data_IF_015833401451
#
_entry.id   IF_015833401451
#
_cell.length_a   1.000
_cell.length_b   1.000
_cell.length_c   1.000
_cell.angle_alpha   90.00
_cell.angle_beta   90.00
_cell.angle_gamma   90.00
#
_symmetry.space_group_name_H-M   'P 1'
#
loop_
_entity.id
_entity.type
_entity.pdbx_description
1 polymer ?
#
# COMPACT_ATOMS: atom_id res chain seq x y z
N UNK A 1 -7.50 10.20 -8.08
CA UNK A 1 -8.77 10.81 -8.61
C UNK A 1 -9.84 9.39 -8.48
N UNK A 2 -10.42 9.11 -7.78
CA UNK A 2 -11.32 7.61 -7.80
C UNK A 2 -12.83 8.91 -7.02
N UNK A 3 -13.96 7.83 -7.60
CA UNK A 3 -15.31 8.74 -7.05
C UNK A 3 -15.42 7.84 -5.81
N UNK A 4 -14.75 8.33 -4.58
CA UNK A 4 -15.12 7.21 -3.49
C UNK A 4 -16.55 7.22 -2.59
N UNK A 5 -17.22 8.39 -2.92
CA UNK A 5 -18.76 8.48 -2.17
C UNK A 5 -19.92 7.86 -3.38
N UNK A 6 -19.65 7.71 -4.43
CA UNK A 6 -20.67 7.35 -5.53
C UNK A 6 -21.57 8.86 -6.18
N UNK A 7 -20.72 9.89 -5.93
CA UNK A 7 -21.39 11.03 -6.35
C UNK A 7 -22.06 11.24 -8.11
N UNK A 8 -20.49 10.47 -8.55
CA UNK A 8 -20.25 10.72 -10.28
C UNK A 8 -19.14 11.80 -10.18
N UNK A 9 -18.51 11.93 -9.05
CA UNK A 9 -17.31 12.96 -9.48
C UNK A 9 -16.01 12.01 -8.94
N UNK A 10 -14.52 12.80 -9.60
CA UNK A 10 -13.61 11.74 -8.35
C UNK A 10 -13.56 12.88 -7.47
N UNK A 11 -12.46 12.59 -6.29
CA UNK A 11 -12.10 12.97 -5.24
C UNK A 11 -10.42 12.79 -4.89
N UNK A 12 -10.14 14.17 -4.69
CA UNK A 12 -8.16 13.76 -3.86
C UNK A 12 -8.12 13.29 -3.05
N UNK A 13 -7.38 12.04 -3.23
CA UNK A 13 -6.59 11.69 -2.36
C UNK A 13 -5.39 12.06 -2.16
N UNK A 14 -5.03 12.76 -0.84
CA UNK A 14 -3.35 13.21 -1.13
C UNK A 14 -2.63 12.75 0.59
N UNK A 15 -1.52 12.26 0.40
CA UNK A 15 -0.80 11.88 1.21
C UNK A 15 0.12 12.99 1.71
N UNK A 16 0.09 13.20 2.77
CA UNK A 16 1.31 14.30 3.48
C UNK A 16 2.13 14.11 4.43
N UNK A 17 3.14 14.43 4.20
CA UNK A 17 4.09 14.25 5.98
C UNK A 17 4.33 16.06 5.87
N UNK A 18 5.29 16.00 7.25
CA UNK A 18 5.41 17.24 7.83
C UNK A 18 7.10 17.91 7.26
N UNK A 19 7.68 16.88 7.77
CA UNK A 19 9.57 17.24 7.35
C UNK A 19 10.14 15.67 7.62
N UNK A 20 11.14 15.41 6.72
CA UNK A 20 12.07 14.20 6.75
C UNK A 20 12.82 14.12 7.78
N UNK A 21 13.02 15.09 8.29
CA UNK A 21 13.89 15.15 9.21
C UNK A 21 14.02 14.78 10.65
N UNK A 22 12.59 15.11 11.25
CA UNK A 22 11.62 14.85 12.61
C UNK A 22 10.81 12.96 12.40
N UNK A 23 11.28 12.73 11.30
CA UNK A 23 10.64 11.58 10.77
C UNK A 23 8.83 11.40 11.74
N UNK A 24 8.27 12.83 11.74
CA UNK A 24 6.80 13.04 12.02
C UNK A 24 5.39 11.71 11.37
N UNK A 25 4.56 11.85 12.02
CA UNK A 25 3.38 10.72 11.42
C UNK A 25 3.05 11.38 10.40
N UNK A 26 2.70 11.02 8.65
CA UNK A 26 2.20 11.23 7.58
C UNK A 26 0.39 11.27 7.98
N UNK A 27 -0.15 11.93 7.19
CA UNK A 27 -1.33 12.12 7.00
C UNK A 27 -1.78 11.67 5.62
N UNK A 28 -2.96 11.18 5.26
CA UNK A 28 -3.91 10.64 4.14
C UNK A 28 -4.93 11.51 4.37
N UNK A 29 -5.67 12.57 3.31
CA UNK A 29 -6.65 13.36 3.29
C UNK A 29 -7.54 12.82 2.30
N UNK A 30 -8.47 12.84 2.27
CA UNK A 30 -9.13 12.60 0.80
C UNK A 30 -10.30 14.24 0.73
N UNK A 31 -10.17 14.79 -0.26
CA UNK A 31 -10.69 16.09 -0.31
C UNK A 31 -11.84 15.50 -1.52
N UNK A 32 -12.98 16.05 -1.16
CA UNK A 32 -14.32 16.72 -1.85
C UNK A 32 -14.03 17.49 -3.20
N UNK A 33 -14.63 18.03 -4.00
CA UNK A 33 -14.85 19.03 -5.17
C UNK A 33 -14.52 19.95 -4.41
N UNK A 34 -14.88 20.67 -3.96
CA UNK A 34 -15.53 21.98 -3.00
C UNK A 34 -13.89 22.03 -2.03
N UNK A 35 -13.25 21.31 -1.57
CA UNK A 35 -11.71 21.11 -0.76
C UNK A 35 -12.26 20.91 0.50
N UNK A 36 -12.96 20.73 1.00
CA UNK A 36 -13.24 19.91 2.33
C UNK A 36 -12.85 18.37 2.42
N UNK A 37 -12.60 17.90 3.62
CA UNK A 37 -12.88 16.81 3.66
C UNK A 37 -13.84 15.73 3.79
N UNK A 38 -13.40 14.55 3.32
CA UNK A 38 -14.26 13.71 2.88
C UNK A 38 -14.85 13.57 4.60
N UNK A 39 -16.00 12.96 4.89
CA UNK A 39 -16.27 12.26 6.47
C UNK A 39 -15.51 11.62 6.55
N UNK A 40 -14.46 11.18 7.85
CA UNK A 40 -13.43 10.17 8.56
C UNK A 40 -12.35 10.36 8.42
N UNK A 41 -11.84 11.46 7.52
CA UNK A 41 -10.50 11.73 7.10
C UNK A 41 -10.25 13.46 7.59
N UNK A 42 -8.81 13.45 7.88
CA UNK A 42 -7.80 12.95 7.63
C UNK A 42 -7.42 11.69 8.60
N UNK A 43 -6.72 10.90 8.12
CA UNK A 43 -6.46 9.60 8.72
C UNK A 43 -4.79 9.55 9.22
N UNK A 44 -4.34 9.23 10.34
CA UNK A 44 -2.77 9.59 10.72
C UNK A 44 -2.43 8.30 9.94
N UNK A 45 -0.93 8.44 9.71
CA UNK A 45 0.14 7.39 9.55
C UNK A 45 1.24 7.74 10.23
N UNK A 46 1.22 6.59 11.43
CA UNK A 46 1.92 7.18 12.57
C UNK A 46 3.58 7.77 12.31
N UNK A 47 4.15 6.54 10.71
CA UNK A 47 5.34 6.81 10.56
C UNK A 47 5.54 8.03 9.25
N UNK A 48 6.42 8.22 9.04
CA UNK A 48 7.10 8.70 7.47
C UNK A 48 6.84 7.66 6.37
N UNK A 49 6.36 8.10 5.16
CA UNK A 49 6.44 7.33 4.30
C UNK A 49 7.13 8.10 2.98
N UNK A 50 7.29 7.45 1.75
CA UNK A 50 7.53 7.98 0.59
C UNK A 50 6.56 7.50 -0.72
N UNK A 51 5.96 6.22 0.02
CA UNK A 51 5.17 5.43 -0.84
C UNK A 51 4.04 6.47 -1.13
N UNK A 52 3.44 6.29 -3.08
CA UNK A 52 2.21 6.44 -3.11
C UNK A 52 1.31 5.83 -2.53
N UNK A 53 0.12 6.11 -2.07
CA UNK A 53 -0.80 5.50 -1.29
C UNK A 53 -1.79 4.60 -2.83
N UNK A 54 -2.44 3.24 -2.97
CA UNK A 54 -2.77 2.47 -3.79
C UNK A 54 -4.45 1.78 -3.47
N UNK A 55 -5.41 2.87 -3.94
CA UNK A 55 -7.06 2.14 -4.16
C UNK A 55 -6.82 0.67 -5.35
N UNK A 56 -8.04 0.28 -4.31
CA UNK A 56 -8.52 -1.35 -4.99
C UNK A 56 -9.00 -1.95 -3.79
N UNK A 57 -10.28 -2.66 -4.04
CA UNK A 57 -11.60 -3.45 -3.52
C UNK A 57 -10.28 -4.79 -3.01
N UNK A 58 -10.11 -4.77 -2.26
CA UNK A 58 -8.64 -5.89 -1.34
C UNK A 58 -9.64 -7.14 -0.30
N UNK A 59 -10.41 -6.54 0.04
CA UNK A 59 -11.42 -7.29 1.21
C UNK A 59 -12.59 -7.64 0.12
N UNK A 60 -12.72 -7.83 -1.02
CA UNK A 60 -14.08 -8.62 -1.95
C UNK A 60 -15.59 -7.73 -1.55
N UNK A 61 -15.33 -6.73 -1.13
CA UNK A 61 -16.92 -6.45 -0.38
C UNK A 61 -17.62 -5.40 -1.59
N UNK A 62 -16.77 -4.96 -2.53
CA UNK A 62 -17.21 -4.47 -3.66
C UNK A 62 -17.12 -2.85 -3.27
N UNK A 63 -16.17 -2.20 -2.27
CA UNK A 63 -15.90 -0.76 -1.57
C UNK A 63 -14.48 -1.11 -2.23
N UNK A 64 -13.78 0.43 -2.23
CA UNK A 64 -12.52 0.48 -2.75
C UNK A 64 -11.58 1.04 -1.28
N UNK A 65 -10.50 0.43 -1.17
CA UNK A 65 -10.03 0.72 0.27
C UNK A 65 -8.40 1.33 -0.12
N UNK A 66 -7.96 2.05 1.12
CA UNK A 66 -6.57 2.83 0.45
C UNK A 66 -5.59 2.11 1.28
N UNK A 67 -4.43 1.90 0.73
CA UNK A 67 -3.45 1.07 0.95
C UNK A 67 -2.03 1.93 0.91
N UNK A 68 -1.41 1.87 1.90
CA UNK A 68 -0.21 1.92 1.79
C UNK A 68 0.97 1.66 2.68
N UNK A 69 2.00 1.60 2.33
CA UNK A 69 3.16 1.19 3.32
C UNK A 69 3.63 2.56 3.70
N UNK A 70 4.66 2.16 5.06
CA UNK A 70 5.18 3.71 5.98
C UNK A 70 6.24 2.84 6.43
N UNK A 71 7.14 3.42 7.18
CA UNK A 71 8.10 3.15 7.64
C UNK A 71 9.40 3.29 7.20
N UNK A 72 10.42 3.89 6.62
CA UNK A 72 11.44 4.59 6.29
C UNK A 72 12.46 4.92 7.21
N UNK A 73 12.44 4.53 8.05
CA UNK A 73 13.65 5.07 9.28
C UNK A 73 15.17 4.79 9.16
N UNK A 74 16.32 5.51 8.77
CA UNK A 74 17.16 5.36 8.59
C UNK A 74 17.74 5.23 10.37
N UNK A 75 18.90 3.94 10.45
CA UNK A 75 18.99 3.74 11.68
C UNK A 75 17.82 2.51 12.00
N UNK A 76 16.62 1.82 11.57
CA UNK A 76 16.33 0.70 12.06
C UNK A 76 15.76 0.75 13.73
N UNK A 77 15.09 1.90 14.11
CA UNK A 77 14.42 2.08 15.12
C UNK A 77 13.13 1.70 15.43
N UNK A 78 12.35 1.47 14.42
CA UNK A 78 10.46 0.91 14.32
C UNK A 78 10.36 -0.03 12.80
N UNK A 79 9.80 -1.00 12.95
CA UNK A 79 9.61 -1.31 11.73
C UNK A 79 8.41 -0.65 11.42
N UNK A 80 9.23 -1.37 9.70
CA UNK A 80 7.69 -0.72 8.61
C UNK A 80 6.59 -1.76 8.91
N UNK A 81 5.47 -0.81 8.25
CA UNK A 81 3.78 -1.17 8.76
C UNK A 81 3.56 -0.68 7.43
N UNK A 82 2.48 -1.38 6.75
CA UNK A 82 1.37 -1.48 5.96
C UNK A 82 0.15 -1.10 6.07
N UNK A 83 -0.78 -0.46 6.11
CA UNK A 83 -1.88 0.33 6.16
C UNK A 83 -2.73 0.01 5.29
N UNK A 84 -4.16 -0.21 5.70
CA UNK A 84 -5.41 0.04 4.81
C UNK A 84 -6.93 0.35 5.15
N UNK A 85 -7.01 1.26 4.55
CA UNK A 85 -8.43 1.83 5.54
C UNK A 85 -9.56 1.39 4.62
N UNK A 86 -10.26 1.48 5.07
CA UNK A 86 -12.05 1.67 4.53
C UNK A 86 -12.20 3.46 4.27
N UNK A 87 -12.94 3.34 3.74
CA UNK A 87 -13.58 4.71 2.78
C UNK A 87 -13.95 5.63 4.37
N UNK A 88 -14.71 5.05 4.81
CA UNK A 88 -14.81 5.62 6.16
C UNK A 88 -13.78 5.93 7.14
N UNK A 89 -12.87 5.55 6.74
CA UNK A 89 -11.59 5.98 7.51
C UNK A 89 -10.98 4.89 8.59
N UNK A 90 -12.13 3.87 8.90
CA UNK A 90 -11.39 2.73 9.88
C UNK A 90 -10.50 1.88 9.17
N UNK A 91 -9.60 1.17 10.08
CA UNK A 91 -8.27 0.59 10.11
C UNK A 91 -9.15 -0.74 9.36
N UNK A 92 -8.80 -1.14 8.20
CA UNK A 92 -8.94 -2.72 7.69
C UNK A 92 -8.89 -3.71 8.87
N UNK A 93 -9.47 -4.73 8.94
CA UNK A 93 -9.09 -5.94 9.80
C UNK A 93 -8.10 -6.73 9.34
N UNK A 94 -7.50 -6.75 9.88
CA UNK A 94 -5.39 -7.29 9.76
C UNK A 94 -4.62 -6.45 9.88
N UNK A 95 -4.79 -4.73 9.48
CA UNK A 95 -4.59 -3.88 9.54
C UNK A 95 -4.15 -3.37 10.49
N UNK A 96 -2.22 -2.33 11.12
CA UNK A 96 -1.60 -2.71 10.13
C UNK A 96 -1.07 -3.58 9.98
N UNK A 97 -0.20 -3.97 9.03
CA UNK A 97 0.61 -5.47 8.64
C UNK A 97 1.91 -5.05 9.21
N UNK A 98 2.84 -5.58 10.17
CA UNK A 98 4.62 -5.67 10.32
C UNK A 98 5.13 -6.22 9.34
N UNK A 99 5.72 -5.40 8.84
CA UNK A 99 7.19 -6.04 8.15
C UNK A 99 8.26 -6.53 8.43
N UNK A 100 8.27 -6.04 9.62
CA UNK A 100 9.50 -6.05 10.45
C UNK A 100 11.03 -5.61 9.56
N UNK A 101 10.53 -4.75 8.12
CA UNK A 101 11.29 -3.87 7.94
C UNK A 101 11.03 -2.45 7.06
N UNK A 102 11.42 -1.79 6.52
CA UNK A 102 10.89 -0.76 6.03
C UNK A 102 10.26 -0.94 5.03
N UNK A 103 8.75 -0.41 4.96
CA UNK A 103 7.78 -0.91 3.65
C UNK A 103 7.76 0.73 3.21
N UNK A 104 8.72 1.18 2.14
CA UNK A 104 8.48 2.80 2.41
C UNK A 104 8.56 2.38 0.80
N UNK A 105 7.46 1.74 0.03
CA UNK A 105 7.87 1.42 -1.51
C UNK A 105 6.05 1.39 -1.93
N UNK A 106 5.42 2.16 -3.01
CA UNK A 106 4.39 2.07 -3.91
C UNK A 106 4.29 0.67 -3.63
N UNK A 107 2.30 0.45 -3.59
CA UNK A 107 1.67 -0.72 -3.15
C UNK A 107 1.10 -0.77 -4.49
N UNK A 108 1.65 -2.14 -5.27
CA UNK A 108 0.37 -2.55 -6.45
C UNK A 108 -0.60 -3.63 -6.26
N UNK A 109 -1.88 -3.74 -6.59
CA UNK A 109 -2.87 -3.90 -5.89
C UNK A 109 -3.47 -5.39 -7.25
N UNK A 110 -3.59 -6.21 -7.13
CA UNK A 110 -3.56 -7.39 -7.96
C UNK A 110 -4.01 -8.71 -7.44
N UNK A 111 -4.89 -9.42 -8.44
CA UNK A 111 -5.05 -10.90 -7.90
C UNK A 111 -4.17 -12.06 -7.76
N UNK A 112 -3.30 -11.85 -7.62
CA UNK A 112 -1.81 -12.73 -7.86
C UNK A 112 -1.93 -13.98 -8.22
N UNK A 113 -2.59 -14.51 -6.99
CA UNK A 113 -2.75 -16.15 -7.02
C UNK A 113 -4.34 -16.23 -7.72
N UNK A 114 -4.58 -15.89 -8.28
CA UNK A 114 -6.36 -16.06 -9.21
C UNK A 114 -7.06 -16.69 -8.49
N UNK A 115 -7.26 -16.37 -6.95
CA UNK A 115 -8.38 -16.60 -6.32
C UNK A 115 -9.41 -16.07 -6.56
N UNK A 116 -9.54 -14.95 -7.02
CA UNK A 116 -10.95 -13.56 -7.49
C UNK A 116 -10.74 -12.27 -6.46
N UNK A 117 -9.88 -12.70 -5.50
CA UNK A 117 -10.11 -11.32 -4.39
C UNK A 117 -8.64 -10.70 -4.79
N UNK A 118 -8.37 -9.50 -4.50
CA UNK A 118 -7.28 -8.62 -4.88
C UNK A 118 -6.47 -8.65 -3.94
N UNK A 119 -4.92 -8.66 -4.44
CA UNK A 119 -3.80 -8.99 -3.22
C UNK A 119 -3.35 -7.69 -3.22
N UNK A 120 -2.43 -7.41 -2.41
CA UNK A 120 -1.28 -6.51 -1.99
C UNK A 120 0.02 -6.42 -2.36
N UNK A 121 0.50 -6.61 -3.36
CA UNK A 121 1.96 -6.77 -3.92
C UNK A 121 2.98 -5.31 -3.51
N UNK A 122 4.13 -5.22 -2.63
CA UNK A 122 4.77 -4.44 -2.65
C UNK A 122 6.40 -4.65 -2.76
N UNK A 123 7.48 -4.13 -2.34
CA UNK A 123 9.08 -4.49 -2.49
C UNK A 123 9.17 -4.04 -1.44
N UNK A 124 9.59 -4.86 -0.27
CA UNK A 124 10.37 -4.86 0.57
C UNK A 124 12.37 -4.71 0.60
N UNK A 125 12.80 -3.60 1.40
CA UNK A 125 14.60 -3.61 0.73
C UNK A 125 14.60 -3.25 1.92
N UNK A 126 15.15 -3.32 2.91
CA UNK A 126 16.43 -2.89 4.14
C UNK A 126 17.41 -4.09 4.49
N UNK A 127 18.56 -3.37 4.31
CA UNK A 127 20.13 -4.34 4.42
C UNK A 127 20.22 -4.67 3.57
N UNK A 128 20.39 -6.33 3.79
CA UNK A 128 20.54 -7.17 2.74
C UNK A 128 19.07 -8.28 2.60
N UNK A 129 17.81 -7.64 3.14
CA UNK A 129 16.62 -8.56 2.89
C UNK A 129 16.11 -7.19 1.60
N UNK A 130 15.53 -8.13 0.88
CA UNK A 130 15.35 -7.73 -0.74
C UNK A 130 14.77 -8.96 -1.30
N UNK A 131 13.03 -8.07 -1.48
CA UNK A 131 12.54 -9.35 -1.84
C UNK A 131 10.45 -8.62 -2.69
N UNK A 132 9.66 -8.91 -3.33
CA UNK A 132 8.26 -8.74 -3.20
C UNK A 132 7.85 -9.58 -2.79
N UNK A 133 6.66 -8.73 -1.52
CA UNK A 133 6.23 -9.33 -0.54
C UNK A 133 4.63 -9.28 -1.39
N UNK A 134 4.06 -10.80 -1.05
CA UNK A 134 2.33 -9.97 -1.51
C UNK A 134 1.78 -10.88 -0.09
N UNK A 135 0.24 -9.70 0.13
CA UNK A 135 -0.83 -10.30 1.34
C UNK A 135 -2.15 -10.27 0.72
N UNK A 136 -2.91 -11.21 1.32
CA UNK A 136 -4.02 -11.25 1.40
C UNK A 136 -5.20 -9.97 1.90
N UNK A 137 -5.88 -10.20 1.40
CA UNK A 137 -7.47 -8.69 2.16
C UNK A 137 -7.14 -8.59 3.32
N UNK A 138 -6.95 -10.15 3.72
CA UNK A 138 -6.78 -10.44 5.54
C UNK A 138 -5.12 -9.87 6.29
N UNK A 139 -4.57 -9.53 5.30
CA UNK A 139 -3.49 -9.52 5.84
C UNK A 139 -2.32 -10.30 5.66
N UNK A 140 -2.57 -12.05 5.39
CA UNK A 140 -2.04 -12.81 5.68
C UNK A 140 -0.93 -13.04 4.41
N UNK A 141 0.43 -13.33 4.51
CA UNK A 141 1.51 -13.68 3.08
C UNK A 141 1.08 -14.94 2.90
N UNK A 142 0.64 -14.38 1.75
CA UNK A 142 0.76 -15.74 0.59
C UNK A 142 1.97 -16.81 0.42
N UNK A 143 1.42 -17.71 0.15
CA UNK A 143 2.37 -18.81 -0.46
C UNK A 143 3.20 -18.75 -1.41
N UNK A 144 4.77 -18.81 -1.10
CA UNK A 144 5.57 -18.32 -1.98
C UNK A 144 6.18 -17.32 -2.29
N UNK A 145 5.66 -16.66 -0.96
CA UNK A 145 6.31 -14.86 -1.19
C UNK A 145 6.82 -15.14 0.74
N UNK A 146 8.09 -14.18 0.38
CA UNK A 146 8.32 -12.99 -0.27
C UNK A 146 9.11 -13.81 -1.39
N UNK A 147 9.18 -13.42 -2.74
CA UNK A 147 9.88 -13.62 -3.79
C UNK A 147 11.22 -13.20 -3.70
N UNK A 148 12.28 -13.42 -3.18
CA UNK A 148 13.80 -13.00 -2.63
C UNK A 148 14.41 -12.70 -4.19
N UNK A 149 14.49 -11.15 -4.04
CA UNK A 149 15.64 -10.69 -5.12
C UNK A 149 17.16 -11.29 -5.06
N UNK A 150 18.05 -11.90 -5.49
CA UNK A 150 18.98 -11.82 -5.29
C UNK A 150 19.94 -11.07 -6.25
N UNK A 151 19.51 -9.85 -6.93
CA UNK A 151 20.44 -8.52 -7.31
C UNK A 151 19.63 -7.76 -7.78
N UNK A 152 20.19 -6.42 -7.65
CA UNK A 152 18.64 -5.49 -7.66
C UNK A 152 19.09 -4.09 -7.05
N UNK A 153 19.72 -2.81 -7.51
CA UNK A 153 19.83 -1.82 -6.97
C UNK A 153 18.62 -1.39 -5.78
N UNK A 154 18.52 -0.03 -5.62
CA UNK A 154 17.50 0.60 -4.73
C UNK A 154 16.24 0.85 -5.96
N UNK A 155 14.93 0.06 -5.92
CA UNK A 155 14.12 1.10 -6.67
C UNK A 155 12.58 0.72 -6.08
N UNK A 156 12.40 2.07 -6.05
CA UNK A 156 11.39 2.96 -5.17
C UNK A 156 9.53 2.63 -5.95
N UNK A 157 9.98 1.79 -6.77
CA UNK A 157 8.94 1.92 -8.07
C UNK A 157 7.88 0.39 -7.26
N UNK A 158 6.53 0.72 -7.78
CA UNK A 158 5.56 -0.23 -7.59
C UNK A 158 6.12 -1.61 -8.75
N UNK A 159 5.11 -2.79 -7.67
CA UNK A 159 5.84 -3.77 -8.33
C UNK A 159 4.71 -3.91 -10.18
N UNK A 160 5.46 -4.03 -11.29
CA UNK A 160 4.34 -4.27 -12.57
C UNK A 160 4.59 -5.60 -12.51
N UNK A 161 2.61 -5.83 -13.25
CA UNK A 161 2.19 -6.86 -13.16
C UNK A 161 1.70 -6.92 -14.63
N UNK A 162 2.09 -8.27 -14.84
CA UNK A 162 1.20 -8.41 -16.18
C UNK A 162 1.64 -9.85 -17.27
N UNK A 163 0.93 -10.56 -17.60
CA UNK A 163 1.22 -12.07 -18.66
C UNK A 163 2.55 -11.57 -19.77
N UNK A 164 3.49 -11.80 -19.67
CA UNK A 164 4.58 -11.08 -20.88
C UNK A 164 4.96 -12.44 -21.60
N UNK A 165 4.64 -13.56 -20.79
CA UNK A 165 5.02 -14.83 -21.72
C UNK A 165 3.93 -15.72 -22.17
N UNK A 166 2.12 -15.05 -22.29
CA UNK A 166 1.47 -15.62 -22.88
C UNK A 166 0.52 -16.59 -22.04
N UNK A 167 1.04 -17.19 -20.79
CA UNK A 167 0.73 -18.94 -20.50
C UNK A 167 -0.52 -18.24 -19.59
N UNK A 168 -1.01 -16.84 -19.46
CA UNK A 168 -2.23 -16.76 -18.99
C UNK A 168 -2.10 -16.68 -17.13
N UNK A 169 -0.72 -16.83 -17.00
CA UNK A 169 -0.16 -16.38 -15.16
C UNK A 169 0.59 -14.59 -15.36
N UNK A 170 0.23 -13.80 -14.18
CA UNK A 170 1.06 -12.39 -14.59
C UNK A 170 2.16 -12.82 -14.37
N UNK A 171 3.32 -12.28 -14.40
CA UNK A 171 4.83 -12.20 -14.15
C UNK A 171 4.68 -10.82 -12.75
N UNK A 172 5.98 -11.06 -12.51
CA UNK A 172 6.14 -9.41 -11.45
C UNK A 172 7.41 -9.20 -12.21
N UNK A 173 7.80 -7.57 -12.41
CA UNK A 173 8.80 -7.14 -13.09
C UNK A 173 9.32 -5.61 -11.87
#
# INVERSE_FOLDING_TARGET
>A
LYDFDDDGKDEMLIYRYPDQITYAPGFISIYDEDGSNLPGWPQTVPQYSESAPAIGDIDGDGQMEIVLGSGDVPNGGVPGEIYAFEFDGSVLPGFPITTGYGADTPVTIYDIDMNGEKDILMRVKVGEVNGIYAYDGGGNLLPGFPAVLTSGGSAHGAPAIADVNGDGLPEIA
#
